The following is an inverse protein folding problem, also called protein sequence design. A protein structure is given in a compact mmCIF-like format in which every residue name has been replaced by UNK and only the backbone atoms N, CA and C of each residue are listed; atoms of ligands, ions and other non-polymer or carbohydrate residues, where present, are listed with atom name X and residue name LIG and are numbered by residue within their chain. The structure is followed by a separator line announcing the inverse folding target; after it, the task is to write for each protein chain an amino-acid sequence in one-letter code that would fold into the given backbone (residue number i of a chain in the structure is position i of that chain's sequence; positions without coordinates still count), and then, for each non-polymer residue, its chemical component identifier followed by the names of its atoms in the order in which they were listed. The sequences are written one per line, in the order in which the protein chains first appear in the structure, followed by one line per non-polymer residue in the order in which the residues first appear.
data_IF_220692557401
#
_entry.id   IF_220692557401
#
_cell.length_a   1.000
_cell.length_b   1.000
_cell.length_c   1.000
_cell.angle_alpha   90.00
_cell.angle_beta   90.00
_cell.angle_gamma   90.00
#
_symmetry.space_group_name_H-M   'P 1'
#
loop_
_entity.id
_entity.type
_entity.pdbx_description
1 polymer ?
#
# COMPACT_ATOMS: atom_id res chain seq x y z
N UNK A 1 9.41 8.08 -7.29
CA UNK A 1 8.09 7.75 -8.09
C UNK A 1 7.18 7.22 -6.75
N UNK A 2 5.96 7.77 -7.00
CA UNK A 2 4.79 6.85 -6.37
C UNK A 2 4.13 5.91 -6.79
N UNK A 3 3.88 4.23 -5.74
CA UNK A 3 2.89 3.52 -6.50
C UNK A 3 2.29 3.71 -6.94
N UNK A 4 1.45 4.74 -7.00
CA UNK A 4 0.37 5.03 -7.83
C UNK A 4 -0.06 6.68 -7.99
N UNK A 5 -0.50 6.60 -8.69
CA UNK A 5 -1.28 8.26 -9.54
C UNK A 5 -2.50 8.47 -9.18
N UNK A 6 -3.17 9.97 -9.47
CA UNK A 6 -3.97 10.36 -9.73
C UNK A 6 -5.15 9.81 -11.02
N UNK A 7 -4.39 9.36 -12.08
CA UNK A 7 -5.10 8.33 -13.15
C UNK A 7 -5.37 6.59 -12.16
N UNK A 8 -4.95 6.51 -11.52
CA UNK A 8 -5.12 5.04 -10.77
C UNK A 8 -6.11 5.50 -9.45
N UNK A 9 -6.14 6.66 -9.04
CA UNK A 9 -7.19 6.76 -8.13
C UNK A 9 -8.63 6.95 -8.88
N UNK A 10 -8.75 7.80 -10.01
CA UNK A 10 -9.82 7.72 -10.91
C UNK A 10 -10.65 6.71 -10.86
N UNK A 11 -9.43 5.29 -11.46
CA UNK A 11 -9.86 3.92 -11.99
C UNK A 11 -10.75 3.54 -10.62
N UNK A 12 -10.29 3.52 -9.43
CA UNK A 12 -10.90 3.03 -8.20
C UNK A 12 -12.27 3.98 -7.69
N UNK A 13 -12.04 5.43 -7.85
CA UNK A 13 -12.69 6.02 -7.63
C UNK A 13 -13.36 7.30 -8.42
N UNK A 14 -14.19 6.68 -9.18
CA UNK A 14 -14.35 8.14 -10.09
C UNK A 14 -15.33 9.08 -9.48
N UNK A 15 -15.02 10.18 -10.45
CA UNK A 15 -15.18 12.02 -9.69
C UNK A 15 -14.81 12.45 -8.29
N UNK A 16 -13.60 11.94 -7.85
CA UNK A 16 -13.16 12.23 -6.95
C UNK A 16 -12.38 14.01 -6.51
N UNK A 17 -11.78 14.35 -8.43
CA UNK A 17 -11.83 15.66 -8.09
C UNK A 17 -12.50 16.43 -8.68
N UNK A 18 -14.19 16.15 -8.51
CA UNK A 18 -15.77 17.05 -8.63
C UNK A 18 -15.79 17.58 -7.55
N UNK A 19 -15.29 17.69 -6.60
CA UNK A 19 -15.29 18.23 -4.67
C UNK A 19 -14.08 19.40 -4.92
N UNK A 20 -13.46 19.63 -5.70
CA UNK A 20 -12.86 21.35 -5.34
C UNK A 20 -11.39 21.00 -4.83
N UNK A 21 -10.84 19.83 -5.51
CA UNK A 21 -9.61 19.58 -5.43
C UNK A 21 -9.00 18.89 -6.87
N UNK A 22 -7.82 19.30 -7.29
CA UNK A 22 -7.50 19.01 -8.93
C UNK A 22 -6.93 18.14 -8.66
N UNK A 23 -6.13 17.51 -7.57
CA UNK A 23 -4.47 16.65 -7.65
C UNK A 23 -4.56 15.81 -6.01
N UNK A 24 -3.97 14.74 -6.30
CA UNK A 24 -3.24 14.03 -4.90
C UNK A 24 -2.29 13.78 -4.83
N UNK A 25 -1.14 14.36 -5.19
CA UNK A 25 -0.10 13.79 -5.71
C UNK A 25 1.15 13.90 -4.83
N UNK A 26 0.92 14.67 -3.88
CA UNK A 26 1.80 14.61 -2.57
C UNK A 26 1.07 13.81 -1.48
N UNK A 27 0.12 13.69 -1.29
CA UNK A 27 -0.67 12.15 -1.04
C UNK A 27 -0.19 11.04 -1.45
N UNK A 28 0.11 11.36 -2.61
CA UNK A 28 0.57 9.68 -2.99
C UNK A 28 2.24 9.35 -2.50
N UNK A 29 2.57 10.13 -2.43
CA UNK A 29 4.41 10.06 -1.95
C UNK A 29 4.17 9.95 -0.45
N UNK A 30 3.68 10.83 0.66
CA UNK A 30 3.01 10.06 1.41
C UNK A 30 2.84 8.33 1.91
N UNK A 31 1.46 8.28 1.42
CA UNK A 31 1.03 7.30 0.89
C UNK A 31 2.45 5.68 0.81
N UNK A 32 2.77 6.33 -0.17
CA UNK A 32 4.23 5.65 -0.97
C UNK A 32 5.03 5.21 0.48
N UNK A 33 5.53 6.42 1.34
CA UNK A 33 6.27 6.03 2.50
C UNK A 33 5.53 5.10 3.85
N UNK A 34 4.51 5.39 3.64
CA UNK A 34 3.83 4.67 4.56
C UNK A 34 3.75 3.21 4.46
N UNK A 35 3.19 2.70 3.16
CA UNK A 35 2.91 1.83 2.73
C UNK A 35 4.43 0.49 2.86
N UNK A 36 5.53 1.61 2.16
CA UNK A 36 6.69 1.27 2.36
C UNK A 36 7.02 0.91 3.73
N UNK A 37 6.67 1.31 5.14
CA UNK A 37 6.77 1.44 6.41
C UNK A 37 6.20 -0.12 6.53
N UNK A 38 5.06 -0.23 6.35
CA UNK A 38 3.52 -1.24 6.57
C UNK A 38 4.82 -2.45 5.58
N UNK A 39 5.28 -2.72 4.48
CA UNK A 39 5.86 -3.66 4.34
C UNK A 39 6.70 -4.37 5.00
N UNK A 40 7.94 -2.78 5.68
CA UNK A 40 9.25 -3.67 6.69
C UNK A 40 8.69 -3.96 7.27
N UNK A 41 7.35 -3.61 7.65
CA UNK A 41 6.66 -4.51 9.66
C UNK A 41 6.58 -5.83 9.05
N UNK A 42 5.41 -6.09 7.85
CA UNK A 42 4.85 -7.48 7.69
C UNK A 42 5.70 -8.43 6.99
N UNK A 43 6.32 -7.73 6.08
CA UNK A 43 6.82 -8.76 4.73
C UNK A 43 8.09 -9.26 5.46
N UNK A 44 9.33 -7.80 6.07
CA UNK A 44 10.40 -8.58 6.37
C UNK A 44 10.48 -9.83 7.24
N UNK A 45 10.02 -9.63 8.59
CA UNK A 45 10.03 -10.81 9.47
C UNK A 45 10.03 -11.90 8.55
N UNK A 46 9.38 -12.53 7.52
CA UNK A 46 9.17 -13.37 7.02
C UNK A 46 10.05 -13.65 6.25
N UNK A 47 11.26 -12.89 5.64
CA UNK A 47 12.20 -13.15 4.28
C UNK A 47 13.59 -13.63 5.17
N UNK A 48 13.97 -14.35 4.58
CA UNK A 48 15.98 -14.52 4.88
C UNK A 48 16.93 -13.75 4.24
N UNK A 49 16.13 -13.63 3.29
CA UNK A 49 17.11 -12.86 2.12
C UNK A 49 16.88 -10.98 2.19
N UNK A 50 16.31 -10.48 2.50
CA UNK A 50 16.25 -9.41 2.36
C UNK A 50 15.76 -8.54 3.92
N UNK A 51 17.52 -8.48 5.01
CA UNK A 51 16.87 -7.56 6.01
C UNK A 51 16.70 -6.09 6.24
N UNK A 52 16.42 -5.91 7.16
CA UNK A 52 15.64 -4.23 7.44
C UNK A 52 17.12 -3.12 6.42
N UNK A 53 18.00 -3.12 7.12
CA UNK A 53 19.17 -2.73 6.47
C UNK A 53 19.29 -2.88 4.92
N UNK A 54 19.16 -3.51 4.51
CA UNK A 54 19.42 -4.38 3.29
C UNK A 54 18.13 -3.54 2.36
N UNK A 55 16.97 -3.31 3.17
CA UNK A 55 15.10 -2.98 2.17
C UNK A 55 15.33 -1.43 1.36
N UNK A 56 15.54 -1.69 0.15
CA UNK A 56 15.24 -0.86 -0.61
C UNK A 56 13.79 -0.44 -0.93
N UNK A 57 12.95 0.33 -1.27
CA UNK A 57 11.48 0.05 -1.91
C UNK A 57 11.35 0.49 -3.02
N UNK A 58 12.87 1.16 -4.03
CA UNK A 58 13.09 1.14 -4.97
C UNK A 58 13.26 -0.12 -5.90
N UNK A 59 13.13 -1.16 -5.16
CA UNK A 59 14.02 -2.93 -5.74
C UNK A 59 12.13 -3.27 -5.83
N UNK A 60 10.98 -2.42 -5.30
CA UNK A 60 9.83 -3.52 -5.07
C UNK A 60 9.01 -3.26 -6.26
N UNK A 61 8.48 -3.74 -7.19
CA UNK A 61 7.26 -3.83 -7.89
C UNK A 61 5.89 -2.85 -8.12
N UNK A 62 6.41 -1.66 -8.53
CA UNK A 62 5.41 -0.73 -8.50
C UNK A 62 4.03 -1.05 -8.70
N UNK A 63 3.77 -2.12 -9.66
CA UNK A 63 2.33 -2.75 -9.90
C UNK A 63 2.19 -3.52 -8.88
N UNK A 64 2.58 -4.16 -8.09
CA UNK A 64 2.17 -5.08 -7.11
C UNK A 64 1.17 -4.19 -6.11
N UNK A 65 2.20 -2.93 -5.63
CA UNK A 65 1.49 -2.13 -4.39
C UNK A 65 0.31 -0.86 -5.17
N UNK A 66 0.25 -0.76 -6.32
CA UNK A 66 -0.39 0.42 -6.72
C UNK A 66 -1.75 0.23 -6.33
N UNK A 67 -2.50 -0.99 -5.71
CA UNK A 67 -4.07 -0.91 -5.59
C UNK A 67 -4.19 -0.87 -3.69
N UNK A 68 -3.22 -1.16 -3.01
CA UNK A 68 -2.88 -0.78 -1.87
C UNK A 68 -2.60 0.68 -1.45
N UNK A 69 -1.80 1.43 -2.51
CA UNK A 69 -1.21 2.77 -2.25
C UNK A 69 -2.75 3.56 -2.53
N UNK A 70 -3.58 3.32 -3.70
CA UNK A 70 -4.48 3.52 -4.17
C UNK A 70 -5.27 3.81 -2.82
N UNK A 71 -5.90 2.61 -1.95
CA UNK A 71 -6.50 2.43 -0.95
C UNK A 71 -5.86 3.09 0.15
N UNK A 72 -4.36 3.29 0.54
CA UNK A 72 -3.88 4.37 1.43
C UNK A 72 -4.37 5.84 1.45
N UNK A 73 -4.34 6.16 -0.22
CA UNK A 73 -4.67 7.56 -0.10
C UNK A 73 -5.76 7.65 0.14
N UNK A 74 -7.17 6.85 -0.52
CA UNK A 74 -8.18 7.18 -0.03
C UNK A 74 -9.04 7.08 1.02
N UNK A 75 -8.94 6.12 1.85
CA UNK A 75 -8.90 5.71 2.67
C UNK A 75 -8.05 7.26 4.57
N UNK A 76 -7.17 7.14 3.70
CA UNK A 76 -6.85 7.78 5.20
C UNK A 76 -6.09 9.40 4.53
N UNK A 77 -6.25 9.81 3.63
CA UNK A 77 -5.65 11.18 2.96
C UNK A 77 -7.04 12.19 2.41
N UNK A 78 -7.46 11.29 1.62
CA UNK A 78 -7.89 12.13 0.68
C UNK A 78 -9.76 11.96 1.39
N UNK A 79 -10.36 11.13 1.31
CA UNK A 79 -11.88 11.09 1.81
C UNK A 79 -11.80 11.89 3.14
N UNK A 80 -11.37 11.46 4.40
CA UNK A 80 -11.06 12.22 5.63
C UNK A 80 -10.89 13.91 4.95
N UNK A 81 -10.43 14.52 4.15
CA UNK A 81 -10.11 15.75 4.18
C UNK A 81 -11.46 16.39 3.15
N UNK A 82 -12.17 15.37 2.25
CA UNK A 82 -13.45 16.12 2.03
C UNK A 82 -14.16 15.79 2.76
N UNK A 83 -14.58 14.85 4.16
CA UNK A 83 -15.32 14.91 4.96
C UNK A 83 -15.67 16.01 5.71
N UNK A 84 -14.39 16.42 6.06
CA UNK A 84 -13.97 17.84 6.87
C UNK A 84 -14.92 19.17 5.82
N UNK A 85 -14.98 19.23 4.40
CA UNK A 85 -15.06 20.44 3.62
C UNK A 85 -16.83 20.28 3.01
N UNK A 86 -17.40 19.23 3.89
CA UNK A 86 -18.81 19.29 3.48
C UNK A 86 -19.88 18.39 4.27
N UNK A 87 -21.48 18.76 4.26
CA UNK A 87 -22.24 18.19 4.90
C UNK A 87 -22.87 16.82 4.89
N UNK A 88 -21.96 16.05 4.11
CA UNK A 88 -21.91 14.49 3.92
C UNK A 88 -20.92 13.58 5.23
N UNK A 89 -20.12 14.25 5.79
CA UNK A 89 -19.20 13.71 6.75
C UNK A 89 -19.14 12.30 6.94
N UNK A 90 -20.43 11.95 7.22
CA UNK A 90 -20.68 10.53 7.24
C UNK A 90 -21.14 9.57 6.32
N UNK A 91 -20.88 9.83 5.04
CA UNK A 91 -21.16 9.35 3.78
C UNK A 91 -19.23 8.78 3.51
N UNK A 92 -18.52 10.04 3.41
CA UNK A 92 -17.31 10.11 2.77
C UNK A 92 -16.41 9.06 4.25
N UNK A 93 -16.47 9.28 5.39
CA UNK A 93 -15.94 8.36 6.69
C UNK A 93 -16.08 7.23 6.43
N UNK A 94 -17.47 6.74 6.06
CA UNK A 94 -18.07 5.16 5.91
C UNK A 94 -17.07 4.83 4.52
N UNK A 95 -16.91 5.93 3.36
CA UNK A 95 -15.93 5.48 2.02
C UNK A 95 -14.50 4.91 2.82
N UNK A 96 -14.32 6.10 3.57
CA UNK A 96 -12.71 6.22 3.72
C UNK A 96 -12.71 4.54 4.84
N UNK A 97 -13.23 4.08 5.97
CA UNK A 97 -13.37 2.98 6.36
C UNK A 97 -13.07 1.93 5.46
N UNK A 98 -14.07 1.47 4.20
CA UNK A 98 -14.34 0.64 3.30
C UNK A 98 -12.80 0.48 2.53
N UNK A 99 -12.26 1.99 2.00
CA UNK A 99 -10.98 1.97 1.65
C UNK A 99 -9.85 1.32 2.43
N UNK A 100 -9.93 1.65 4.35
CA UNK A 100 -9.39 1.08 4.98
C UNK A 100 -9.13 -0.58 4.90
N UNK A 101 -10.17 -1.08 4.89
CA UNK A 101 -9.93 -2.75 5.27
C UNK A 101 -10.18 -2.91 3.46
N UNK A 102 -9.91 -2.23 2.78
CA UNK A 102 -9.76 -3.15 1.68
C UNK A 102 -7.86 -2.84 1.47
N UNK A 103 -7.32 -1.68 1.71
CA UNK A 103 -6.17 -1.93 2.33
C UNK A 103 -5.19 -3.21 2.89
N UNK A 104 -6.36 -3.36 4.01
CA UNK A 104 -5.41 -4.75 5.03
C UNK A 104 -6.14 -5.80 4.49
N UNK A 105 -7.00 -5.77 3.52
CA UNK A 105 -7.20 -7.16 2.99
C UNK A 105 -6.01 -7.23 1.54
N UNK A 106 -5.35 -5.99 0.88
CA UNK A 106 -4.79 -6.32 0.15
C UNK A 106 -3.54 -6.70 0.13
N UNK A 107 -3.21 -5.69 1.25
CA UNK A 107 -1.46 -6.02 1.75
C UNK A 107 -1.07 -7.42 2.36
N UNK A 108 -2.27 -7.94 2.92
CA UNK A 108 -1.74 -9.08 3.86
C UNK A 108 -1.97 -10.56 1.85
N UNK A 109 -2.79 -10.27 1.31
CA UNK A 109 -3.23 -10.40 -0.17
C UNK A 109 -1.64 -11.20 -0.85
N UNK A 110 -1.06 -9.89 -0.94
CA UNK A 110 -0.26 -9.69 -1.48
C UNK A 110 0.78 -10.42 -0.96
N UNK A 111 0.96 -10.00 0.18
CA UNK A 111 2.17 -11.06 1.32
C UNK A 111 2.52 -12.02 1.21
N UNK A 112 0.92 -13.08 1.26
CA UNK A 112 0.81 -14.11 1.61
C UNK A 112 0.97 -14.87 -0.15
N UNK A 113 1.02 -14.26 -1.16
CA UNK A 113 1.35 -14.50 -2.33
C UNK A 113 2.94 -14.60 -2.51
N UNK A 114 3.67 -13.62 -2.12
CA UNK A 114 4.88 -13.09 -2.11
C UNK A 114 4.97 -11.85 -2.81
N UNK A 115 6.08 -11.00 -2.42
CA UNK A 115 6.58 -9.87 -2.83
C UNK A 115 7.51 -9.66 -3.80
N UNK A 116 7.61 -9.30 -4.97
CA UNK A 116 8.33 -8.85 -6.17
C UNK A 116 9.03 -7.88 -5.67
N UNK A 117 10.61 -8.29 -5.80
CA UNK A 117 12.04 -7.14 -5.34
C UNK A 117 12.70 -7.65 -6.06
N UNK A 118 13.43 -6.68 -6.31
CA UNK A 118 15.19 -7.20 -6.89
C UNK A 118 16.05 -6.77 -5.56
N UNK A 119 17.05 -8.22 -5.51
CA UNK A 119 17.37 -8.82 -4.54
C UNK A 119 18.95 -8.09 -5.34
N UNK A 120 19.17 -7.89 -6.26
CA UNK A 120 20.61 -7.07 -7.09
C UNK A 120 20.91 -8.27 -8.23
N UNK A 121 19.52 -9.51 -8.32
CA UNK A 121 19.97 -10.22 -9.29
C UNK A 121 18.86 -10.04 -10.54
N UNK A 122 18.01 -8.91 -10.17
CA UNK A 122 16.77 -8.92 -11.27
C UNK A 122 15.50 -9.18 -10.26
N UNK A 123 14.62 -8.38 -10.92
CA UNK A 123 13.26 -8.32 -10.51
C UNK A 123 12.81 -9.78 -9.68
N UNK A 124 12.79 -10.47 -9.07
CA UNK A 124 12.16 -12.21 -8.48
C UNK A 124 11.34 -11.95 -7.65
N UNK A 125 10.16 -12.85 -7.63
CA UNK A 125 8.75 -13.15 -6.56
C UNK A 125 10.25 -14.05 -5.84
N UNK A 126 9.67 -13.28 -4.61
CA UNK A 126 10.45 -13.83 -2.95
C UNK A 126 8.92 -14.00 -2.54
N UNK A 127 8.93 -15.37 -1.93
CA UNK A 127 7.72 -15.88 -1.15
C UNK A 127 8.18 -15.64 0.18
N UNK A 128 6.87 -15.44 1.09
CA UNK A 128 6.94 -14.93 2.20
C UNK A 128 6.53 -16.19 3.30
N UNK A 129 7.82 -16.45 3.64
CA UNK A 129 7.71 -17.69 4.39
C UNK A 129 6.54 -17.87 5.72
N UNK A 130 5.71 -18.68 5.91
CA UNK A 130 4.81 -18.63 7.37
C UNK A 130 5.39 -18.42 8.38
N UNK A 131 4.95 -17.76 9.54
CA UNK A 131 6.08 -17.41 11.25
C UNK A 131 5.96 -18.77 11.68
N UNK A 132 4.55 -19.74 11.34
CA UNK A 132 4.59 -21.24 11.66
C UNK A 132 5.68 -22.22 11.41
N UNK A 133 6.37 -21.78 10.21
CA UNK A 133 7.46 -22.73 9.50
C UNK A 133 9.28 -22.04 10.18
N UNK A 134 9.51 -21.17 10.32
CA UNK A 134 10.50 -20.29 10.90
C UNK A 134 10.91 -21.01 11.80
N UNK A 135 10.06 -21.55 13.10
CA UNK A 135 10.14 -21.89 14.13
C UNK A 135 10.64 -23.33 14.09
N UNK A 136 10.28 -24.17 12.95
CA UNK A 136 10.58 -25.73 12.61
C UNK A 136 12.04 -25.70 11.87
N UNK A 137 13.07 -25.05 11.36
CA UNK A 137 14.59 -24.96 10.71
C UNK A 137 15.18 -24.43 12.08
N UNK A 138 14.97 -24.66 12.94
CA UNK A 138 15.89 -24.53 14.13
C UNK A 138 15.73 -25.20 15.43
N UNK A 139 15.72 -26.60 15.00
CA UNK A 139 15.77 -27.79 15.60
C UNK A 139 16.50 -29.07 14.68
#
# INVERSE_FOLDING_TARGET
MAFSSDADLMAMQPGIFEYGISSFADDHLVAEGELSRDIQILWIPRQHEVTLDLFDRYQLDDSQWKRAACCRVLGWHALPRLAVSADASAFWNAMAEDYREMYRLEIDAVISVGVWYDSGSGLARVPSTRLSESSRVWR
#
